data_IF_060803453129
#
_entry.id   IF_060803453129
#
_cell.length_a   1.000
_cell.length_b   1.000
_cell.length_c   1.000
_cell.angle_alpha   90.00
_cell.angle_beta   90.00
_cell.angle_gamma   90.00
#
_symmetry.space_group_name_H-M   'P 1'
#
loop_
_entity.id
_entity.type
_entity.pdbx_description
1 polymer ?
#
# COMPACT_ATOMS: atom_id res chain seq x y z
N UNK A 1 0.21 36.47 -4.35
CA UNK A 1 -0.44 35.19 -4.19
C UNK A 1 0.51 34.48 -3.17
N UNK A 2 -0.01 33.84 -2.03
CA UNK A 2 0.60 32.72 -1.16
C UNK A 2 0.70 31.53 -2.11
N UNK A 3 2.49 31.30 -1.74
CA UNK A 3 2.47 29.57 -2.96
C UNK A 3 1.74 28.82 -1.73
N UNK A 4 0.70 27.83 -2.31
CA UNK A 4 0.02 26.46 -1.90
C UNK A 4 1.30 25.57 -1.88
N UNK A 5 1.25 24.85 -0.38
CA UNK A 5 2.34 23.91 -0.22
C UNK A 5 1.20 22.77 0.07
N UNK A 6 1.88 21.58 0.26
CA UNK A 6 1.64 20.33 0.78
C UNK A 6 2.78 19.63 1.86
N UNK A 7 2.07 18.83 2.57
CA UNK A 7 3.02 18.41 3.85
C UNK A 7 3.53 16.70 2.87
N UNK A 8 4.67 16.73 3.04
CA UNK A 8 4.83 15.09 2.65
C UNK A 8 5.36 14.50 4.10
N UNK A 9 5.65 13.39 3.76
CA UNK A 9 6.74 12.79 4.78
C UNK A 9 8.32 13.35 5.24
N UNK A 10 8.49 13.80 4.18
CA UNK A 10 10.03 14.49 4.06
C UNK A 10 10.08 15.96 4.19
N UNK A 11 8.57 16.56 4.63
CA UNK A 11 8.51 18.29 4.82
C UNK A 11 7.81 18.97 3.79
N UNK A 12 7.56 19.78 3.96
CA UNK A 12 6.93 20.89 2.90
C UNK A 12 7.32 21.04 1.38
N UNK A 13 6.60 20.57 0.44
CA UNK A 13 6.58 20.89 -1.09
C UNK A 13 5.28 21.96 -1.94
N UNK A 14 6.02 22.09 -2.78
CA UNK A 14 5.38 23.47 -3.37
C UNK A 14 3.84 22.80 -4.12
N UNK A 15 2.67 22.80 -4.23
CA UNK A 15 1.70 21.96 -4.77
C UNK A 15 2.51 21.60 -6.69
N UNK A 16 3.11 22.75 -7.19
CA UNK A 16 3.17 22.25 -8.52
C UNK A 16 4.52 21.37 -8.52
N UNK A 17 5.30 21.06 -7.56
CA UNK A 17 5.80 19.98 -7.29
C UNK A 17 5.39 18.63 -7.24
N UNK A 18 3.93 18.75 -6.86
CA UNK A 18 3.40 16.93 -7.00
C UNK A 18 3.11 16.20 -8.36
N UNK A 19 3.13 16.91 -9.34
CA UNK A 19 2.97 16.38 -10.70
C UNK A 19 1.92 15.16 -10.57
N UNK A 20 2.38 13.97 -11.91
CA UNK A 20 1.15 12.42 -11.51
C UNK A 20 1.10 12.74 -10.11
N UNK A 21 -0.66 12.57 -9.42
CA UNK A 21 -0.71 12.05 -8.32
C UNK A 21 -1.24 10.87 -8.42
N UNK A 22 -1.24 9.57 -7.23
CA UNK A 22 -2.17 8.80 -7.19
C UNK A 22 -2.79 9.02 -5.94
N UNK A 23 -3.89 9.89 -5.74
CA UNK A 23 -4.41 10.37 -4.27
C UNK A 23 -5.32 9.50 -3.35
N UNK A 24 -5.12 8.24 -3.62
CA UNK A 24 -5.84 7.39 -2.46
C UNK A 24 -4.73 6.01 -2.42
N UNK A 25 -3.93 5.86 -1.98
CA UNK A 25 -3.18 4.44 -2.26
C UNK A 25 -3.11 3.94 -0.46
N UNK A 26 -2.57 2.28 -0.57
CA UNK A 26 -1.66 1.84 1.29
C UNK A 26 -0.89 1.64 0.58
N UNK A 27 0.49 2.15 1.29
CA UNK A 27 1.94 1.71 0.80
C UNK A 27 2.42 0.03 1.61
N UNK A 28 1.64 0.89 3.18
CA UNK A 28 1.61 -0.26 3.95
C UNK A 28 0.35 -0.38 5.36
N UNK A 29 0.03 -1.82 5.08
CA UNK A 29 -1.80 -2.31 5.32
C UNK A 29 -1.82 -3.18 6.08
N UNK A 30 -2.48 -3.14 7.20
CA UNK A 30 -3.00 -4.78 7.95
C UNK A 30 -4.03 -4.38 8.50
N UNK A 31 -5.43 -4.89 7.28
CA UNK A 31 -6.70 -5.01 7.35
C UNK A 31 -7.32 -6.44 7.78
N UNK A 32 -6.15 -7.35 8.75
CA UNK A 32 -6.42 -9.01 9.15
C UNK A 32 -7.76 -8.50 10.38
N UNK A 33 -8.14 -7.34 10.81
CA UNK A 33 -9.02 -7.65 11.15
C UNK A 33 -10.51 -7.47 10.90
N UNK A 34 -10.37 -7.54 9.03
CA UNK A 34 -11.60 -8.05 8.78
C UNK A 34 -11.65 -9.38 8.03
N UNK A 35 -10.86 -10.05 8.04
CA UNK A 35 -10.64 -11.13 8.35
C UNK A 35 -11.55 -12.03 8.79
N UNK A 36 -13.11 -12.96 8.26
CA UNK A 36 -13.31 -13.94 8.85
C UNK A 36 -13.30 -15.01 8.32
N UNK A 37 -12.68 -16.29 9.20
CA UNK A 37 -12.69 -17.34 9.19
C UNK A 37 -13.88 -18.21 8.30
N UNK A 38 -13.53 -18.81 7.30
CA UNK A 38 -14.79 -19.96 6.64
C UNK A 38 -14.92 -20.86 7.69
N UNK A 39 -16.29 -21.17 7.46
CA UNK A 39 -16.76 -22.15 7.97
C UNK A 39 -16.38 -23.72 7.36
N UNK A 40 -16.30 -23.62 6.69
CA UNK A 40 -16.12 -25.05 5.35
C UNK A 40 -15.18 -25.16 5.31
N UNK A 41 -14.12 -26.93 5.40
CA UNK A 41 -12.86 -27.29 6.00
C UNK A 41 -11.82 -26.91 4.73
N UNK A 42 -12.55 -26.67 3.33
CA UNK A 42 -11.73 -26.63 2.23
C UNK A 42 -10.92 -24.60 2.40
N UNK A 43 -12.16 -24.20 2.17
CA UNK A 43 -11.76 -22.85 2.46
C UNK A 43 -11.00 -22.57 3.31
N UNK A 44 -11.47 -22.89 4.69
CA UNK A 44 -10.61 -22.71 5.94
C UNK A 44 -9.02 -23.26 5.70
N UNK A 45 -8.56 -24.09 4.89
CA UNK A 45 -7.61 -24.59 4.74
C UNK A 45 -6.87 -23.59 3.46
N UNK A 46 -7.52 -22.89 2.87
CA UNK A 46 -6.97 -22.07 1.91
C UNK A 46 -6.88 -20.47 2.49
N UNK A 47 -7.64 -20.51 3.67
CA UNK A 47 -7.76 -19.48 4.23
C UNK A 47 -5.80 -18.22 4.88
N UNK A 48 -5.10 -19.79 5.56
CA UNK A 48 -3.99 -19.53 6.06
C UNK A 48 -2.91 -20.29 5.06
N UNK A 49 -2.92 -20.16 3.59
CA UNK A 49 -1.61 -19.77 2.77
C UNK A 49 -1.19 -18.73 2.44
N UNK A 50 -0.31 -18.61 1.63
CA UNK A 50 0.04 -18.01 0.94
C UNK A 50 -0.22 -17.32 -0.20
N UNK A 51 -0.72 -16.36 -0.61
CA UNK A 51 -0.96 -15.42 -2.23
C UNK A 51 0.08 -16.71 -2.82
N UNK A 52 -0.51 -17.17 -4.32
CA UNK A 52 0.23 -17.61 -5.01
C UNK A 52 -0.91 -17.72 -6.19
N UNK A 53 -0.25 -18.64 -7.25
CA UNK A 53 -1.29 -18.35 -8.30
C UNK A 53 -2.07 -19.60 -8.47
N UNK A 54 -1.82 -20.74 -7.23
CA UNK A 54 -2.39 -21.77 -7.01
C UNK A 54 -4.16 -21.31 -6.89
N UNK A 55 -3.77 -19.77 -5.89
CA UNK A 55 -5.59 -19.72 -5.12
C UNK A 55 -5.82 -18.24 -5.47
N UNK A 56 -5.32 -17.71 -7.12
CA UNK A 56 -5.48 -16.84 -7.42
C UNK A 56 -7.02 -16.35 -8.02
N UNK A 57 -7.48 -17.82 -8.41
CA UNK A 57 -9.02 -18.09 -8.67
C UNK A 57 -9.71 -17.50 -7.53
N UNK A 58 -9.48 -18.01 -6.19
CA UNK A 58 -10.55 -17.87 -5.12
C UNK A 58 -9.97 -16.37 -4.64
N UNK A 59 -9.35 -16.09 -5.11
CA UNK A 59 -8.51 -14.13 -4.36
C UNK A 59 -9.40 -13.43 -4.77
N UNK A 60 -9.78 -13.42 -6.37
CA UNK A 60 -10.46 -12.86 -7.42
C UNK A 60 -12.22 -12.81 -7.41
N UNK A 61 -12.56 -13.63 -6.49
CA UNK A 61 -14.17 -13.94 -6.36
C UNK A 61 -14.00 -13.06 -4.29
N UNK A 62 -13.17 -13.84 -3.90
CA UNK A 62 -13.07 -12.95 -2.22
C UNK A 62 -11.62 -13.02 -1.70
N UNK A 63 -11.50 -11.27 -2.09
CA UNK A 63 -10.19 -11.09 -1.75
C UNK A 63 -9.66 -10.64 -0.21
N UNK A 64 -10.73 -11.58 0.52
CA UNK A 64 -10.59 -11.50 2.28
C UNK A 64 -10.26 -12.78 2.47
N UNK A 65 -10.35 -13.84 1.69
CA UNK A 65 -10.42 -15.28 1.87
C UNK A 65 -8.82 -15.79 2.49
N UNK A 66 -8.17 -14.97 2.10
CA UNK A 66 -6.83 -15.51 2.70
C UNK A 66 -6.16 -14.50 3.09
N UNK A 67 -6.08 -14.53 4.57
CA UNK A 67 -5.46 -14.25 5.51
C UNK A 67 -4.19 -12.94 4.78
N UNK A 68 -3.00 -13.84 4.16
CA UNK A 68 -2.03 -13.10 3.39
C UNK A 68 -2.42 -12.16 2.76
N UNK A 69 -3.24 -12.32 1.77
CA UNK A 69 -3.79 -10.97 1.08
C UNK A 69 -4.09 -10.07 1.61
N UNK A 70 -4.48 -9.31 2.99
CA UNK A 70 -4.79 -8.47 3.51
C UNK A 70 -3.50 -7.54 4.02
N UNK A 71 -2.62 -8.18 4.11
CA UNK A 71 -1.32 -7.53 4.52
C UNK A 71 -0.28 -7.02 3.62
N UNK A 72 -0.19 -5.75 3.42
CA UNK A 72 0.72 -5.25 2.85
C UNK A 72 1.86 -4.13 3.58
N UNK A 73 2.90 -5.72 4.03
CA UNK A 73 4.07 -5.13 4.71
C UNK A 73 5.55 -5.33 4.36
N UNK A 74 5.92 -5.85 3.12
CA UNK A 74 7.20 -5.97 2.52
C UNK A 74 7.23 -4.84 2.34
N UNK A 75 9.03 -4.26 2.91
CA UNK A 75 9.47 -2.90 2.14
C UNK A 75 10.06 -2.86 1.23
N UNK A 76 10.43 -3.86 0.43
CA UNK A 76 11.66 -4.26 -0.74
C UNK A 76 10.31 -4.51 -1.89
N UNK A 77 9.42 -5.07 -1.44
CA UNK A 77 8.22 -4.71 -2.73
C UNK A 77 7.58 -3.48 -3.03
N UNK A 78 7.47 -2.77 -1.78
CA UNK A 78 6.78 -1.51 -2.28
C UNK A 78 7.56 -0.48 -2.57
N UNK A 79 8.89 -0.96 -2.06
CA UNK A 79 9.71 0.28 -3.24
C UNK A 79 9.64 0.27 -4.26
N UNK A 80 9.90 -1.48 -4.76
CA UNK A 80 10.01 -1.71 -6.31
C UNK A 80 8.51 -1.28 -7.06
N UNK A 81 7.89 -1.48 -6.19
CA UNK A 81 6.59 -0.99 -6.88
C UNK A 81 6.06 0.46 -7.07
N UNK A 82 6.63 1.95 -6.16
CA UNK A 82 6.97 2.77 -6.45
C UNK A 82 7.28 3.43 -7.25
N UNK A 83 8.48 2.46 -7.32
CA UNK A 83 9.70 2.28 -8.68
C UNK A 83 9.10 2.56 -9.63
N UNK A 84 7.92 1.15 -10.49
CA UNK A 84 7.63 1.19 -11.74
C UNK A 84 6.86 2.62 -11.31
N UNK A 85 5.99 2.79 -10.44
CA UNK A 85 5.09 4.27 -10.24
C UNK A 85 5.99 5.14 -11.32
N UNK A 86 7.20 5.74 -10.48
CA UNK A 86 7.88 6.24 -11.12
C UNK A 86 8.54 6.54 -12.22
N UNK A 87 9.16 5.15 -12.67
CA UNK A 87 9.19 5.19 -14.44
C UNK A 87 7.99 5.28 -15.76
N UNK A 88 7.24 5.23 -15.03
CA UNK A 88 5.94 5.61 -15.68
C UNK A 88 5.69 6.97 -15.89
N UNK A 89 6.27 7.70 -14.86
CA UNK A 89 6.35 9.10 -14.78
C UNK A 89 5.60 9.56 -13.85
N UNK A 90 4.73 8.59 -12.62
CA UNK A 90 4.18 8.85 -11.69
C UNK A 90 5.26 9.74 -10.78
N UNK A 91 4.39 10.56 -9.64
CA UNK A 91 5.42 11.60 -8.72
C UNK A 91 5.29 12.03 -7.41
N UNK A 92 4.27 11.29 -7.04
CA UNK A 92 3.34 11.94 -6.03
C UNK A 92 2.49 10.50 -5.51
N UNK A 93 2.00 10.17 -4.56
CA UNK A 93 1.23 9.45 -3.84
C UNK A 93 0.73 9.98 -2.54
N UNK A 94 -0.57 9.87 -2.00
CA UNK A 94 -1.28 10.05 -0.68
C UNK A 94 -1.29 8.69 -0.42
N UNK A 95 -0.72 8.38 0.62
CA UNK A 95 -1.02 7.27 1.66
C UNK A 95 -1.72 7.80 2.23
N UNK A 96 -3.53 7.36 2.34
CA UNK A 96 -4.36 7.04 3.18
C UNK A 96 -5.05 6.09 4.19
N UNK A 97 -3.49 5.57 4.89
CA UNK A 97 -3.77 4.22 6.01
C UNK A 97 -4.29 4.82 6.98
N UNK A 98 -5.00 4.44 7.82
CA UNK A 98 -5.85 4.91 9.02
C UNK A 98 -4.76 4.50 9.75
N UNK A 99 -4.68 5.06 11.50
CA UNK A 99 -4.10 4.76 12.53
C UNK A 99 -4.73 3.04 12.59
N UNK A 100 -4.20 2.44 13.33
CA UNK A 100 -4.60 1.19 13.56
C UNK A 100 -4.62 -0.32 12.42
N UNK A 101 -4.19 0.29 11.35
CA UNK A 101 -4.22 -0.79 9.99
C UNK A 101 -3.03 -0.77 9.52
N UNK A 102 -1.57 -0.61 10.42
CA UNK A 102 -0.15 -0.70 9.65
C UNK A 102 0.42 0.87 9.27
N UNK A 103 -0.16 1.97 9.40
CA UNK A 103 0.71 3.27 9.24
C UNK A 103 1.75 3.01 9.90
N UNK A 104 2.62 3.54 9.01
CA UNK A 104 4.01 3.54 9.65
C UNK A 104 4.97 4.72 8.82
N UNK A 105 5.47 5.72 8.82
CA UNK A 105 5.11 7.02 8.82
C UNK A 105 7.29 7.42 8.71
N UNK A 106 7.87 6.23 9.21
CA UNK A 106 9.21 6.14 9.54
C UNK A 106 9.60 5.36 8.63
N UNK A 107 9.13 4.20 7.72
CA UNK A 107 9.25 3.21 6.60
C UNK A 107 8.87 4.11 5.40
N UNK A 108 7.43 4.80 5.54
CA UNK A 108 7.57 5.84 4.65
C UNK A 108 8.12 7.25 4.25
N UNK A 109 8.88 7.42 5.08
CA UNK A 109 9.93 8.31 4.84
C UNK A 109 11.07 8.03 4.15
N UNK A 110 11.53 6.99 4.61
CA UNK A 110 12.73 6.00 4.06
C UNK A 110 12.60 5.52 2.19
N UNK A 111 11.26 5.30 2.19
CA UNK A 111 10.51 5.16 0.86
C UNK A 111 10.62 6.41 -0.28
N UNK A 112 10.31 7.97 0.76
CA UNK A 112 10.15 8.67 -0.24
C UNK A 112 11.70 9.41 -0.34
N UNK A 113 12.78 8.59 0.88
CA UNK A 113 14.21 9.02 0.24
C UNK A 113 14.68 8.83 -0.60
N UNK A 114 14.75 7.10 -0.79
CA UNK A 114 14.99 5.97 -1.55
C UNK A 114 14.47 6.31 -2.87
N UNK A 115 13.06 6.28 -2.95
CA UNK A 115 12.47 6.24 -4.49
C UNK A 115 12.31 7.35 -5.37
N UNK A 116 12.49 8.77 -4.29
CA UNK A 116 12.35 10.22 -4.46
C UNK A 116 10.78 10.32 -5.11
N UNK A 117 9.35 9.29 -4.81
CA UNK A 117 8.44 9.43 -5.32
C UNK A 117 7.96 10.44 -3.77
N UNK A 118 7.36 10.92 -4.40
CA UNK A 118 6.56 12.18 -3.02
C UNK A 118 5.26 11.41 -2.23
N UNK A 119 5.69 11.07 -1.07
CA UNK A 119 4.31 10.52 0.03
C UNK A 119 3.95 11.58 0.76
#
# INVERSE_FOLDING_TARGET
MKKLKVMTVCGEKKVEELGVVLPHEHIFIDISNQFTEPVDHIDRKLAYQKVSLNNLGYLRRDPYLVKDNLILSEYDIARDELMIFKECGGQSIIDVTPIGTGRDPSRLRRLMEETGVNI
#
